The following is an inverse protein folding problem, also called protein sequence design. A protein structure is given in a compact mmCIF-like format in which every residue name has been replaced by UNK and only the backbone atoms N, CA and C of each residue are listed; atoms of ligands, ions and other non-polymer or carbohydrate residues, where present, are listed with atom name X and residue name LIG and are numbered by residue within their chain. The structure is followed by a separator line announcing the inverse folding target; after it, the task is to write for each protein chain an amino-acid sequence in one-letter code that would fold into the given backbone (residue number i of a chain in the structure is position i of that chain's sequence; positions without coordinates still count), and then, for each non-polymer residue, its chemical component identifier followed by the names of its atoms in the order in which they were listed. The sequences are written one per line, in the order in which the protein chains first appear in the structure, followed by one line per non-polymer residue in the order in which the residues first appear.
data_IF_527700313815
#
_entry.id   IF_527700313815
#
_cell.length_a   1.000
_cell.length_b   1.000
_cell.length_c   1.000
_cell.angle_alpha   90.00
_cell.angle_beta   90.00
_cell.angle_gamma   90.00
#
_symmetry.space_group_name_H-M   'P 1'
#
loop_
_entity.id
_entity.type
_entity.pdbx_description
1 polymer ?
#
# COMPACT_ATOMS: atom_id res chain seq x y z
N UNK A 1 -0.56 9.72 13.47
CA UNK A 1 -0.66 8.19 12.35
C UNK A 1 0.93 7.63 12.96
N UNK A 2 0.66 6.34 13.21
CA UNK A 2 2.00 5.57 13.51
C UNK A 2 2.20 4.04 12.65
N UNK A 3 3.23 4.35 11.76
CA UNK A 3 3.41 2.86 11.34
C UNK A 3 5.06 2.55 12.02
N UNK A 4 4.29 0.94 12.52
CA UNK A 4 5.06 0.07 13.06
C UNK A 4 5.42 -1.25 12.16
N UNK A 5 6.73 -1.61 11.29
CA UNK A 5 6.73 -2.10 10.52
C UNK A 5 7.83 -3.25 10.42
N UNK A 6 8.88 -3.69 11.52
CA UNK A 6 9.36 -4.48 11.95
C UNK A 6 8.44 -5.58 12.05
N UNK A 7 8.62 -6.99 11.28
CA UNK A 7 8.38 -8.11 11.50
C UNK A 7 9.33 -9.12 12.28
N UNK A 8 8.79 -10.07 12.84
CA UNK A 8 7.50 -10.39 13.32
C UNK A 8 6.63 -9.42 14.37
N UNK A 9 7.93 -9.13 15.25
CA UNK A 9 7.27 -8.27 16.07
C UNK A 9 7.53 -6.59 15.77
N UNK A 10 5.99 -5.81 15.81
CA UNK A 10 6.51 -4.50 15.67
C UNK A 10 7.34 -3.71 16.46
N UNK A 11 7.84 -2.20 16.77
CA UNK A 11 8.08 -1.67 17.09
C UNK A 11 7.38 -0.87 18.65
N UNK A 12 6.06 -1.27 18.63
CA UNK A 12 5.15 -0.83 19.25
C UNK A 12 4.02 -1.50 18.88
N UNK A 13 3.30 -2.45 19.63
CA UNK A 13 2.06 -3.43 19.75
C UNK A 13 1.02 -2.30 19.56
N UNK A 14 0.32 -2.51 18.73
CA UNK A 14 -1.35 -1.17 18.13
C UNK A 14 -1.87 -1.04 19.29
N UNK A 15 -2.57 -2.03 20.53
CA UNK A 15 -3.27 -1.44 21.42
C UNK A 15 -2.20 -0.39 22.65
N UNK A 16 -0.98 -0.72 22.29
CA UNK A 16 -0.34 -0.03 23.41
C UNK A 16 0.17 1.62 22.70
N UNK A 17 -0.06 1.50 21.66
CA UNK A 17 0.11 2.89 20.42
C UNK A 17 -1.64 3.57 20.38
N UNK A 18 -2.14 3.11 20.50
CA UNK A 18 -3.62 3.03 20.68
C UNK A 18 -3.46 4.01 22.44
N UNK A 19 -3.22 3.12 23.36
CA UNK A 19 -3.65 3.81 24.58
C UNK A 19 -2.51 4.58 24.72
N UNK A 20 -1.35 4.85 24.31
CA UNK A 20 -0.43 6.46 24.27
C UNK A 20 -0.72 7.26 23.28
N UNK A 21 -2.39 7.42 22.82
CA UNK A 21 -3.03 8.37 22.13
C UNK A 21 -2.55 8.48 20.47
N UNK A 22 -2.35 6.97 19.83
CA UNK A 22 -2.14 7.14 18.58
C UNK A 22 -3.64 7.01 17.77
N UNK A 23 -4.45 8.11 17.02
CA UNK A 23 -4.86 7.75 16.07
C UNK A 23 -5.32 6.89 15.00
N UNK A 24 -4.22 6.59 14.16
CA UNK A 24 -4.50 5.55 13.53
C UNK A 24 -2.91 4.95 13.72
N UNK A 25 -3.27 3.47 13.14
CA UNK A 25 -1.48 2.94 13.24
C UNK A 25 -1.76 1.84 12.30
N UNK A 26 -0.57 1.46 11.60
CA UNK A 26 -0.45 0.30 10.83
C UNK A 26 0.71 -0.65 11.05
N UNK A 27 1.10 -1.82 10.64
CA UNK A 27 1.93 -2.61 10.82
C UNK A 27 2.07 -3.55 9.45
N UNK A 28 3.33 -4.46 9.75
CA UNK A 28 3.67 -5.52 8.87
C UNK A 28 2.38 -6.72 8.79
N UNK A 29 1.94 -6.89 10.13
CA UNK A 29 1.08 -7.75 10.56
C UNK A 29 -0.41 -7.77 9.88
N UNK A 30 -0.97 -9.45 9.54
CA UNK A 30 -2.12 -9.56 8.73
C UNK A 30 -3.05 -9.50 10.03
N UNK A 31 -3.12 -9.47 11.28
CA UNK A 31 -3.79 -9.74 12.30
C UNK A 31 -4.37 -8.38 13.15
N UNK A 32 -3.93 -7.20 12.23
CA UNK A 32 -3.80 -6.19 12.78
C UNK A 32 -4.97 -5.00 11.47
N UNK A 33 -5.47 -4.04 11.78
CA UNK A 33 -5.95 -3.51 10.88
C UNK A 33 -4.72 -2.68 10.24
N UNK A 34 -4.88 -2.18 8.81
CA UNK A 34 -4.05 -1.57 7.97
C UNK A 34 -2.91 -2.19 7.93
N UNK A 35 -2.80 -3.16 7.52
CA UNK A 35 -1.20 -3.96 7.47
C UNK A 35 -1.11 -3.21 5.91
N UNK A 36 0.06 -3.19 6.16
CA UNK A 36 1.28 -2.38 5.12
C UNK A 36 2.33 -3.62 5.04
N UNK A 37 2.00 -4.61 3.77
CA UNK A 37 2.79 -5.33 2.99
C UNK A 37 2.75 -5.25 1.59
N UNK A 38 3.74 -5.47 1.06
CA UNK A 38 4.42 -5.37 -0.45
C UNK A 38 3.61 -5.95 -1.36
N UNK A 39 2.89 -6.81 -1.08
CA UNK A 39 1.99 -7.28 -1.76
C UNK A 39 0.80 -6.64 -2.65
N UNK A 40 0.55 -5.28 -1.46
CA UNK A 40 -0.50 -4.87 -2.50
C UNK A 40 0.43 -3.88 -4.06
N UNK A 41 1.46 -3.70 -3.88
CA UNK A 41 2.55 -3.09 -4.91
C UNK A 41 2.86 -4.07 -6.02
N UNK A 42 3.88 -5.16 -5.49
CA UNK A 42 4.94 -5.69 -6.57
C UNK A 42 4.13 -6.78 -7.75
N UNK A 43 2.48 -7.13 -7.74
CA UNK A 43 2.56 -7.83 -8.60
C UNK A 43 1.94 -6.65 -9.70
N UNK A 44 1.20 -5.38 -9.12
CA UNK A 44 0.76 -4.49 -10.08
C UNK A 44 2.50 -3.61 -11.08
N UNK A 45 3.22 -3.40 -10.18
CA UNK A 45 3.94 -3.04 -10.77
C UNK A 45 5.23 -3.97 -11.41
N UNK A 46 5.05 -4.87 -11.37
CA UNK A 46 5.67 -5.66 -12.28
C UNK A 46 4.98 -6.38 -13.45
N UNK A 47 3.67 -6.43 -13.25
CA UNK A 47 2.73 -6.81 -14.68
C UNK A 47 2.52 -5.13 -15.67
N UNK A 48 2.86 -3.60 -15.08
CA UNK A 48 2.64 -2.46 -15.46
C UNK A 48 3.99 -2.46 -16.43
N UNK A 49 4.97 -2.62 -15.50
CA UNK A 49 5.97 -2.15 -16.46
C UNK A 49 7.01 -3.47 -17.28
N UNK A 50 6.33 -5.29 -16.85
CA UNK A 50 6.52 -6.09 -17.75
C UNK A 50 5.60 -5.58 -19.42
N UNK A 51 4.27 -5.40 -19.50
CA UNK A 51 3.27 -4.65 -20.36
C UNK A 51 3.72 -4.31 -21.11
N UNK A 52 4.14 -3.11 -20.32
CA UNK A 52 4.99 -1.67 -20.79
C UNK A 52 6.28 -1.76 -21.49
N UNK A 53 6.69 -2.56 -21.00
CA UNK A 53 8.12 -3.09 -21.59
C UNK A 53 9.27 -2.07 -20.85
N UNK A 54 9.00 -1.39 -20.10
CA UNK A 54 9.86 -0.52 -18.87
C UNK A 54 11.44 -0.76 -19.21
N UNK A 55 12.27 -0.23 -19.45
CA UNK A 55 13.46 -0.69 -18.96
C UNK A 55 14.26 -0.78 -17.50
N UNK A 56 13.42 0.35 -16.60
CA UNK A 56 13.57 0.16 -15.09
C UNK A 56 12.39 1.07 -14.56
N UNK A 57 12.21 0.32 -13.36
CA UNK A 57 10.92 1.16 -12.40
C UNK A 57 11.42 2.51 -12.14
N UNK A 58 11.17 3.20 -12.68
CA UNK A 58 11.64 4.64 -11.48
C UNK A 58 10.67 5.40 -10.54
N UNK A 59 11.13 6.55 -9.40
CA UNK A 59 10.58 6.77 -8.83
C UNK A 59 8.83 7.43 -8.44
N UNK A 60 9.00 7.83 -9.95
CA UNK A 60 8.01 8.67 -10.44
C UNK A 60 6.59 7.25 -10.46
N UNK A 61 7.36 6.21 -11.41
CA UNK A 61 6.62 4.96 -11.37
C UNK A 61 6.18 4.26 -9.90
N UNK A 62 6.75 4.48 -8.83
CA UNK A 62 6.88 4.06 -7.50
C UNK A 62 5.67 4.89 -6.99
N UNK A 63 5.93 6.43 -7.45
CA UNK A 63 4.79 6.98 -6.54
C UNK A 63 3.47 6.70 -7.01
N UNK A 64 3.13 6.49 -8.49
CA UNK A 64 2.12 6.11 -9.06
C UNK A 64 1.89 5.40 -8.86
N UNK A 65 2.47 4.54 -8.43
CA UNK A 65 2.07 3.17 -7.73
C UNK A 65 1.56 3.42 -6.49
N UNK A 66 1.66 3.86 -5.28
CA UNK A 66 1.32 4.47 -3.86
C UNK A 66 -0.02 5.21 -4.07
N UNK A 67 0.11 6.29 -5.11
CA UNK A 67 -1.52 6.86 -5.61
C UNK A 67 -2.27 5.83 -5.79
N UNK A 68 -1.85 5.05 -7.18
CA UNK A 68 -2.99 3.67 -6.98
C UNK A 68 -3.79 3.23 -6.07
N UNK A 69 -2.81 2.79 -5.34
CA UNK A 69 -3.02 2.00 -4.27
C UNK A 69 -4.23 2.49 -2.84
N UNK A 70 -3.39 4.21 -2.86
CA UNK A 70 -3.98 5.21 -1.68
C UNK A 70 -6.21 5.39 -1.95
N UNK A 71 -5.77 5.30 -3.65
CA UNK A 71 -6.63 5.73 -4.04
C UNK A 71 -8.41 4.47 -4.13
N UNK A 72 -7.73 3.08 -4.22
CA UNK A 72 -8.67 2.36 -3.73
C UNK A 72 -9.32 2.36 -2.06
N UNK A 73 -9.36 3.27 -1.70
CA UNK A 73 -9.88 3.30 -0.18
C UNK A 73 -10.71 4.50 -0.51
N UNK A 74 -12.15 4.17 -0.85
CA UNK A 74 -13.41 5.38 -0.89
C UNK A 74 -13.39 6.66 0.32
N UNK A 75 -13.28 8.14 -0.14
CA UNK A 75 -12.94 8.27 1.25
C UNK A 75 -14.26 8.22 1.61
N UNK A 76 -15.53 7.91 1.58
CA UNK A 76 -16.50 7.50 2.70
C UNK A 76 -16.50 6.45 3.34
N UNK A 77 -15.67 5.40 2.67
CA UNK A 77 -15.00 4.10 3.41
C UNK A 77 -14.09 4.37 4.69
N UNK A 78 -13.11 5.61 4.80
CA UNK A 78 -11.77 5.77 5.12
C UNK A 78 -12.32 6.35 6.47
N UNK A 79 -11.68 5.29 6.93
CA UNK A 79 -11.48 6.00 8.98
C UNK A 79 -9.94 5.16 9.34
N UNK A 80 -10.48 5.38 10.77
CA UNK A 80 -9.01 5.11 11.47
C UNK A 80 -8.20 3.74 11.60
N UNK A 81 -9.10 3.01 10.63
CA UNK A 81 -8.51 1.29 10.84
C UNK A 81 -8.99 0.86 9.58
N UNK A 82 -8.90 1.81 8.57
CA UNK A 82 -9.58 1.31 6.82
C UNK A 82 -8.43 2.43 6.03
N UNK A 83 -7.13 2.62 6.27
CA UNK A 83 -6.61 3.47 5.20
C UNK A 83 -5.79 2.77 3.64
N UNK A 84 -6.13 1.48 3.57
CA UNK A 84 -5.18 0.98 2.69
C UNK A 84 -5.96 -0.25 2.24
N UNK A 85 -6.03 -0.85 1.05
CA UNK A 85 -6.77 -2.05 0.63
C UNK A 85 -6.29 -3.21 1.49
N UNK A 86 -6.70 -4.07 1.59
CA UNK A 86 -6.52 -5.57 2.11
C UNK A 86 -5.26 -6.16 0.86
N UNK A 87 -4.74 -7.32 1.61
CA UNK A 87 -3.56 -7.83 0.15
C UNK A 87 -3.83 -8.57 -0.66
N UNK A 88 -5.46 -9.37 -1.05
CA UNK A 88 -5.50 -9.78 -1.85
C UNK A 88 -7.36 -9.31 -2.59
N UNK A 89 -6.92 -7.73 -2.23
CA UNK A 89 -8.24 -7.13 -3.22
C UNK A 89 -7.67 -7.01 -4.85
N UNK A 90 -8.55 -7.63 -5.55
CA UNK A 90 -8.75 -7.99 -6.56
C UNK A 90 -8.21 -6.86 -7.51
N UNK A 91 -8.84 -5.77 -7.22
CA UNK A 91 -8.35 -4.63 -8.21
C UNK A 91 -7.08 -3.83 -7.94
N UNK A 92 -6.36 -4.02 -6.85
CA UNK A 92 -5.09 -3.32 -6.48
C UNK A 92 -3.96 -3.54 -8.31
N UNK A 93 -3.78 -4.99 -8.59
CA UNK A 93 -2.98 -5.32 -9.49
C UNK A 93 -2.93 -4.60 -10.78
N UNK A 94 -4.57 -4.59 -10.86
CA UNK A 94 -5.16 -3.43 -12.41
C UNK A 94 -4.56 -2.25 -11.92
N UNK A 95 -4.77 -1.74 -10.77
CA UNK A 95 -5.03 -0.12 -10.70
C UNK A 95 -3.45 0.45 -10.63
N UNK A 96 -2.71 -0.47 -9.88
CA UNK A 96 -1.27 -0.42 -10.09
C UNK A 96 -0.47 -0.82 -11.37
N UNK A 97 -1.15 -1.67 -12.21
CA UNK A 97 -0.29 -1.81 -13.55
C UNK A 97 -0.52 -0.62 -14.19
N UNK A 98 -1.92 -0.06 -14.33
CA UNK A 98 -1.98 0.88 -15.05
C UNK A 98 -1.76 2.44 -14.77
N UNK A 99 -1.45 2.68 -13.77
CA UNK A 99 -0.61 3.66 -13.08
C UNK A 99 1.04 3.49 -13.33
N UNK A 100 1.19 2.37 -13.30
CA UNK A 100 3.04 2.54 -13.59
C UNK A 100 2.78 2.67 -15.14
N UNK A 101 2.28 2.08 -16.05
CA UNK A 101 2.18 1.88 -17.54
C UNK A 101 2.16 3.50 -17.73
N UNK A 102 1.21 3.98 -17.06
CA UNK A 102 1.12 5.74 -17.57
C UNK A 102 2.37 6.51 -17.61
N UNK A 103 3.53 6.05 -16.87
CA UNK A 103 4.67 6.91 -16.69
C UNK A 103 5.61 6.17 -17.46
N UNK A 104 5.88 5.11 -18.51
CA UNK A 104 6.82 4.66 -19.11
C UNK A 104 6.98 5.91 -20.45
N UNK A 105 8.28 5.87 -20.05
CA UNK A 105 8.64 6.80 -21.41
C UNK A 105 8.42 8.84 -21.30
N UNK A 106 7.84 8.78 -19.95
CA UNK A 106 7.85 10.28 -19.31
C UNK A 106 9.49 10.03 -18.40
#
# INVERSE_FOLDING_TARGET
ILFAMANPVPEIMPDLAKEAGAKVIATGRSDFPNQVNNVVAFPGIFKGALEGRATAITENMKLAAAVAIADLVPDDERNADNIMPQAFDPKVCEAVSNAVKSYIGK
#
